data_IF_020107217987
#
_entry.id   IF_020107217987
#
_cell.length_a   1.000
_cell.length_b   1.000
_cell.length_c   1.000
_cell.angle_alpha   90.00
_cell.angle_beta   90.00
_cell.angle_gamma   90.00
#
_symmetry.space_group_name_H-M   'P 1'
#
loop_
_entity.id
_entity.type
_entity.pdbx_description
1 polymer ?
#
# COMPACT_ATOMS: atom_id res chain seq x y z
N UNK A 1 -23.78 -4.53 15.64
CA UNK A 1 -22.96 -5.39 15.41
C UNK A 1 -21.80 -5.07 15.36
N UNK A 2 -20.53 -5.66 16.14
CA UNK A 2 -19.09 -5.54 16.65
C UNK A 2 -18.40 -6.05 15.11
N UNK A 3 -18.11 -4.66 14.21
CA UNK A 3 -17.49 -4.74 13.06
C UNK A 3 -16.36 -5.79 13.16
N UNK A 4 -16.21 -7.13 12.52
CA UNK A 4 -14.77 -7.47 12.69
C UNK A 4 -13.05 -6.63 12.53
N UNK A 5 -12.64 -7.07 13.50
CA UNK A 5 -11.22 -6.24 13.23
C UNK A 5 -10.19 -6.59 12.34
N UNK A 6 -11.35 -7.72 11.31
CA UNK A 6 -10.75 -8.55 10.49
C UNK A 6 -10.41 -7.76 8.51
N UNK A 7 -11.51 -6.86 8.34
CA UNK A 7 -11.26 -5.60 7.15
C UNK A 7 -9.94 -4.47 6.74
N UNK A 8 -9.45 -4.53 8.62
CA UNK A 8 -8.31 -3.44 8.25
C UNK A 8 -7.23 -3.16 7.82
N UNK A 9 -7.08 -4.75 7.56
CA UNK A 9 -5.31 -5.60 7.84
C UNK A 9 -5.19 -5.90 6.51
N UNK A 10 -6.20 -6.31 5.41
CA UNK A 10 -5.33 -6.57 4.01
C UNK A 10 -4.13 -6.20 3.78
N UNK A 11 -3.15 -6.84 2.78
CA UNK A 11 -1.90 -6.56 2.62
C UNK A 11 -0.90 -6.25 3.82
N UNK A 12 -1.10 -6.66 4.22
CA UNK A 12 0.09 -7.10 5.67
C UNK A 12 1.12 -8.03 4.38
N UNK A 13 1.19 -9.27 4.17
CA UNK A 13 1.75 -9.84 3.04
C UNK A 13 2.97 -9.06 2.99
N UNK A 14 2.52 -8.00 2.00
CA UNK A 14 2.96 -6.81 1.27
C UNK A 14 3.89 -5.68 1.85
N UNK A 15 3.22 -5.66 3.41
CA UNK A 15 4.13 -4.99 4.36
C UNK A 15 4.91 -5.23 4.63
N UNK A 16 5.10 -6.90 5.12
CA UNK A 16 6.33 -7.81 5.63
C UNK A 16 7.42 -8.04 4.64
N UNK A 17 6.85 -7.60 2.91
CA UNK A 17 7.93 -7.99 1.82
C UNK A 17 8.51 -6.90 2.07
N UNK A 18 8.09 -5.62 2.21
CA UNK A 18 8.88 -4.32 2.33
C UNK A 18 9.87 -4.28 3.64
N UNK A 19 8.87 -4.36 4.31
CA UNK A 19 9.63 -3.51 6.40
C UNK A 19 10.41 -4.74 6.58
N UNK A 20 10.66 -5.98 6.41
CA UNK A 20 11.23 -6.89 7.04
C UNK A 20 11.66 -7.76 5.89
N UNK A 21 12.65 -6.98 5.31
CA UNK A 21 13.82 -7.61 4.42
C UNK A 21 12.64 -8.89 3.30
N UNK A 22 12.28 -8.82 3.00
CA UNK A 22 11.40 -9.87 2.24
C UNK A 22 11.17 -11.27 3.28
N UNK A 23 10.91 -10.72 4.10
CA UNK A 23 10.47 -11.59 5.80
C UNK A 23 11.65 -12.83 5.63
N UNK A 24 12.28 -12.42 6.58
CA UNK A 24 14.12 -12.93 6.96
C UNK A 24 13.44 -14.20 7.87
N UNK A 25 12.16 -13.92 8.76
CA UNK A 25 11.66 -14.95 9.52
C UNK A 25 10.96 -16.36 8.53
N UNK A 26 10.79 -15.91 7.35
CA UNK A 26 10.58 -16.82 6.48
C UNK A 26 11.86 -18.10 6.35
N UNK A 27 11.39 -19.84 6.61
CA UNK A 27 12.26 -20.54 7.06
C UNK A 27 13.50 -20.52 5.86
N UNK A 28 13.36 -19.97 4.62
CA UNK A 28 13.95 -19.76 3.42
C UNK A 28 15.11 -18.69 3.11
N UNK A 29 15.32 -18.00 5.05
CA UNK A 29 15.89 -17.14 4.81
C UNK A 29 17.53 -17.49 5.32
N UNK A 30 17.16 -18.59 6.01
CA UNK A 30 18.08 -19.16 7.29
C UNK A 30 18.26 -20.80 6.59
N UNK A 31 17.46 -21.48 5.93
CA UNK A 31 18.08 -22.95 5.81
C UNK A 31 16.99 -23.83 4.45
N UNK A 32 17.80 -24.19 3.72
CA UNK A 32 17.46 -24.55 1.87
C UNK A 32 16.32 -25.91 2.45
N UNK A 33 17.00 -26.03 3.46
CA UNK A 33 16.40 -27.57 3.63
C UNK A 33 15.07 -26.79 3.81
N UNK A 34 14.94 -26.16 4.69
CA UNK A 34 13.24 -26.21 5.27
C UNK A 34 12.53 -25.90 4.32
N UNK A 35 12.91 -24.73 3.17
CA UNK A 35 12.53 -24.88 1.95
C UNK A 35 11.98 -25.96 1.01
N UNK A 36 12.83 -27.25 1.07
CA UNK A 36 12.50 -28.30 0.24
C UNK A 36 11.87 -28.71 0.14
N UNK A 37 11.51 -28.71 2.43
CA UNK A 37 10.55 -29.45 2.80
C UNK A 37 9.27 -28.90 3.04
N UNK A 38 9.27 -27.68 2.81
CA UNK A 38 8.08 -26.79 2.78
C UNK A 38 7.44 -27.36 1.08
N UNK A 39 8.06 -26.90 0.28
CA UNK A 39 7.87 -26.92 -1.72
C UNK A 39 7.35 -28.46 -1.28
N UNK A 40 7.90 -29.76 -0.47
CA UNK A 40 6.66 -30.92 -0.55
C UNK A 40 5.94 -31.02 0.17
N UNK A 41 5.16 -30.92 1.53
CA UNK A 41 4.61 -30.59 1.95
C UNK A 41 3.54 -29.77 0.94
N UNK A 42 3.74 -28.50 0.08
CA UNK A 42 2.63 -27.64 -0.90
C UNK A 42 2.65 -29.16 -2.01
N UNK A 43 3.53 -29.76 -2.82
CA UNK A 43 2.61 -30.78 -3.25
C UNK A 43 1.96 -31.42 -3.48
N UNK A 44 2.30 -32.01 -2.30
CA UNK A 44 1.29 -33.18 -1.67
C UNK A 44 -0.59 -33.46 -1.21
N UNK A 45 -0.75 -31.55 -1.56
CA UNK A 45 -2.13 -31.08 -1.10
C UNK A 45 -2.92 -30.30 -2.16
N UNK A 46 -4.10 -30.59 -2.92
CA UNK A 46 -5.48 -29.83 -3.20
C UNK A 46 -6.02 -28.91 -2.38
N UNK A 47 -5.58 -28.27 -1.83
CA UNK A 47 -5.74 -27.06 -0.58
C UNK A 47 -5.99 -25.47 -1.42
N UNK A 48 -6.22 -24.64 -1.34
CA UNK A 48 -6.44 -23.04 -1.35
C UNK A 48 -4.16 -23.05 -0.79
N UNK A 49 -4.14 -22.34 -1.49
CA UNK A 49 -2.45 -21.92 -0.88
C UNK A 49 -2.14 -21.58 0.47
N UNK A 50 -2.71 -20.11 0.45
CA UNK A 50 -2.96 -19.71 2.07
C UNK A 50 -3.21 -21.02 3.38
N UNK A 51 -4.25 -22.09 2.98
CA UNK A 51 -4.40 -22.97 3.76
C UNK A 51 -3.06 -24.17 3.63
N UNK A 52 -2.56 -24.00 2.84
CA UNK A 52 -1.68 -25.11 2.88
C UNK A 52 -0.22 -24.49 3.33
N UNK A 53 0.17 -22.77 3.05
CA UNK A 53 1.28 -22.51 3.76
C UNK A 53 0.87 -22.25 5.30
N UNK A 54 -0.30 -22.16 6.17
CA UNK A 54 -0.49 -22.22 7.16
C UNK A 54 -0.05 -23.39 7.76
N UNK A 55 -0.40 -24.63 7.34
CA UNK A 55 -0.45 -26.31 7.79
C UNK A 55 0.68 -26.05 7.84
N UNK A 56 1.09 -26.34 7.09
CA UNK A 56 3.25 -26.27 6.67
C UNK A 56 3.80 -25.60 7.81
N UNK A 57 3.35 -24.35 7.97
CA UNK A 57 4.08 -23.68 9.04
C UNK A 57 3.72 -24.07 10.34
N UNK A 58 2.42 -24.40 10.29
CA UNK A 58 1.91 -24.75 12.04
C UNK A 58 2.51 -26.16 12.48
N UNK A 59 2.83 -26.86 11.55
CA UNK A 59 3.49 -27.98 11.51
C UNK A 59 5.01 -28.36 11.47
N UNK A 60 5.75 -27.19 11.10
CA UNK A 60 6.99 -26.97 11.44
C UNK A 60 6.99 -26.01 13.00
N UNK A 61 6.49 -25.59 13.35
CA UNK A 61 6.15 -24.77 14.26
C UNK A 61 6.50 -23.52 14.36
N UNK A 62 6.70 -22.70 13.00
CA UNK A 62 6.74 -21.34 12.83
C UNK A 62 5.77 -20.36 13.20
N UNK A 63 6.12 -19.55 13.55
CA UNK A 63 5.19 -18.41 14.29
C UNK A 63 5.20 -17.36 13.20
N UNK A 64 3.86 -17.13 13.29
CA UNK A 64 3.70 -15.87 12.55
C UNK A 64 3.32 -14.42 13.13
N UNK A 65 3.98 -13.66 12.66
CA UNK A 65 3.28 -12.23 13.21
C UNK A 65 1.56 -12.06 13.23
N UNK A 66 0.76 -11.62 14.03
CA UNK A 66 -0.71 -11.84 14.21
C UNK A 66 -1.22 -10.81 13.21
N UNK A 67 -1.11 -10.31 12.54
CA UNK A 67 -1.32 -9.14 11.42
C UNK A 67 -1.46 -10.32 10.52
N UNK A 68 -0.36 -10.90 10.08
CA UNK A 68 -0.26 -12.05 8.92
C UNK A 68 -0.91 -13.40 9.20
N UNK A 69 -0.96 -13.86 10.18
CA UNK A 69 -1.37 -14.57 10.65
C UNK A 69 -2.97 -14.90 10.32
N UNK A 70 -3.69 -13.52 10.82
CA UNK A 70 -4.92 -12.81 10.61
C UNK A 70 -5.65 -12.73 8.83
N UNK A 71 -4.19 -12.15 8.47
CA UNK A 71 -4.66 -11.59 6.87
C UNK A 71 -4.41 -13.45 6.04
N UNK A 72 -3.93 -13.94 6.59
CA UNK A 72 -3.73 -15.13 5.86
C UNK A 72 -4.76 -16.48 5.84
N UNK A 73 -5.63 -16.67 7.32
CA UNK A 73 -6.54 -17.20 7.75
C UNK A 73 -8.11 -16.50 6.95
N UNK A 74 -8.30 -14.71 6.86
CA UNK A 74 -8.68 -14.74 5.74
C UNK A 74 -8.86 -14.81 4.19
N UNK A 75 -7.07 -15.06 3.85
CA UNK A 75 -7.01 -15.47 2.14
C UNK A 75 -7.45 -17.35 1.96
N UNK A 76 -7.25 -18.10 3.14
CA UNK A 76 -7.88 -19.49 3.26
C UNK A 76 -9.39 -19.48 3.47
N UNK A 77 -10.22 -18.77 3.65
CA UNK A 77 -11.47 -18.56 3.44
C UNK A 77 -12.31 -17.34 2.20
N UNK A 78 -11.46 -17.01 1.50
CA UNK A 78 -11.79 -15.97 0.96
C UNK A 78 -12.26 -16.91 -0.30
N UNK A 79 -13.34 -16.41 -1.09
CA UNK A 79 -13.30 -17.46 -2.54
C UNK A 79 -12.49 -16.63 -3.53
N UNK A 80 -11.50 -17.06 -4.03
CA UNK A 80 -11.57 -16.24 -5.39
C UNK A 80 -12.06 -15.63 -6.31
N UNK A 81 -12.13 -15.07 -6.60
CA UNK A 81 -13.02 -14.09 -7.53
C UNK A 81 -13.05 -14.26 -9.05
N UNK A 82 -13.72 -14.28 -10.27
CA UNK A 82 -13.02 -14.93 -11.53
C UNK A 82 -12.50 -14.19 -12.05
N UNK A 83 -12.73 -12.32 -12.01
CA UNK A 83 -11.37 -11.82 -12.86
C UNK A 83 -10.38 -11.90 -11.45
N UNK A 84 -9.91 -12.04 -10.82
CA UNK A 84 -8.61 -11.55 -10.21
C UNK A 84 -8.33 -13.14 -10.69
N UNK A 85 -8.86 -14.33 -10.87
CA UNK A 85 -8.40 -15.38 -11.60
C UNK A 85 -7.86 -15.50 -12.91
N UNK A 86 -8.32 -14.67 -13.62
CA UNK A 86 -8.52 -14.50 -15.07
C UNK A 86 -7.43 -13.66 -14.99
N UNK A 87 -7.13 -12.83 -14.23
CA UNK A 87 -5.64 -11.62 -13.96
C UNK A 87 -4.46 -13.07 -13.86
N UNK A 88 -4.87 -13.43 -12.94
CA UNK A 88 -3.80 -14.84 -12.48
C UNK A 88 -3.50 -15.46 -13.80
N UNK A 89 -4.30 -16.24 -13.90
CA UNK A 89 -4.08 -16.89 -15.57
C UNK A 89 -3.30 -16.12 -16.76
N UNK A 90 -3.82 -15.25 -17.09
CA UNK A 90 -3.07 -14.39 -17.70
C UNK A 90 -1.76 -14.25 -17.71
N UNK A 91 -1.22 -14.22 -16.68
CA UNK A 91 0.29 -14.00 -16.37
C UNK A 91 1.25 -14.97 -17.29
N UNK A 92 1.93 -14.75 -17.62
CA UNK A 92 3.20 -15.57 -18.70
C UNK A 92 4.34 -16.13 -17.16
N UNK A 93 3.99 -17.16 -17.07
CA UNK A 93 5.20 -17.63 -16.03
C UNK A 93 6.68 -18.10 -16.91
N UNK A 94 7.61 -17.24 -16.95
CA UNK A 94 8.97 -18.01 -17.02
C UNK A 94 9.25 -18.73 -16.09
N UNK A 95 9.81 -20.15 -16.15
CA UNK A 95 10.84 -21.31 -15.44
C UNK A 95 11.95 -20.39 -14.85
N UNK A 96 11.68 -20.30 -13.37
CA UNK A 96 12.54 -19.61 -12.87
C UNK A 96 13.46 -20.98 -12.49
N UNK A 97 14.51 -20.51 -12.61
CA UNK A 97 15.86 -21.89 -12.18
C UNK A 97 16.14 -21.84 -10.74
N UNK A 98 15.60 -20.60 -9.85
CA UNK A 98 16.23 -20.14 -8.15
C UNK A 98 14.82 -20.53 -7.83
N UNK A 99 15.17 -21.27 -7.27
CA UNK A 99 13.56 -22.08 -6.18
C UNK A 99 13.18 -21.07 -5.44
N UNK A 100 13.68 -20.13 -4.62
CA UNK A 100 13.68 -18.73 -3.81
C UNK A 100 12.72 -18.02 -4.77
N UNK A 101 13.25 -17.69 -6.18
CA UNK A 101 12.41 -16.21 -6.54
C UNK A 101 11.23 -16.97 -7.12
N UNK A 102 10.94 -18.94 -7.47
CA UNK A 102 9.89 -19.11 -7.79
C UNK A 102 8.64 -19.29 -6.42
N UNK A 103 9.09 -19.47 -5.33
CA UNK A 103 8.13 -19.59 -4.19
C UNK A 103 8.01 -17.92 -4.17
N UNK A 104 8.63 -17.02 -4.03
CA UNK A 104 7.93 -15.67 -3.53
C UNK A 104 7.27 -15.01 -4.42
N UNK A 105 8.05 -15.09 -6.22
CA UNK A 105 6.82 -14.99 -6.94
C UNK A 105 5.14 -15.90 -6.95
N UNK A 106 4.92 -16.85 -6.39
CA UNK A 106 3.68 -17.50 -5.80
C UNK A 106 2.69 -16.74 -4.56
N UNK A 107 4.09 -16.37 -3.94
CA UNK A 107 3.90 -15.79 -2.83
C UNK A 107 2.87 -14.51 -3.07
N UNK A 108 3.79 -13.80 -3.85
CA UNK A 108 3.13 -12.41 -4.33
C UNK A 108 1.89 -12.60 -5.21
N UNK A 109 2.36 -13.36 -6.06
CA UNK A 109 0.56 -13.37 -7.00
C UNK A 109 -0.42 -14.04 -6.51
N UNK A 110 -0.07 -14.83 -5.53
CA UNK A 110 -1.62 -14.92 -4.54
C UNK A 110 -1.81 -14.21 -3.87
N UNK A 111 -0.93 -13.27 -2.87
CA UNK A 111 -1.45 -12.32 -2.19
C UNK A 111 -2.34 -11.30 -3.20
N UNK A 112 -1.51 -10.56 -3.87
CA UNK A 112 -2.97 -10.54 -4.93
C UNK A 112 -4.02 -10.85 -5.78
N UNK A 113 -3.98 -12.01 -5.81
CA UNK A 113 -5.22 -12.65 -6.11
C UNK A 113 -6.71 -12.54 -5.00
N UNK A 114 -5.85 -13.45 -3.91
CA UNK A 114 -6.83 -12.82 -2.47
C UNK A 114 -6.92 -11.91 -2.02
N UNK A 115 -6.08 -10.42 -1.99
CA UNK A 115 -6.08 -9.53 -1.67
C UNK A 115 -7.83 -8.76 -2.48
N UNK A 116 -7.16 -8.59 -3.67
CA UNK A 116 -8.56 -8.26 -4.91
C UNK A 116 -9.61 -8.83 -4.20
N UNK A 117 -9.52 -10.39 -4.17
CA UNK A 117 -10.84 -11.08 -4.25
C UNK A 117 -11.91 -10.49 -2.65
N UNK A 118 -10.70 -10.46 -1.75
CA UNK A 118 -11.09 -9.69 -0.62
C UNK A 118 -11.86 -8.47 -0.76
N UNK A 119 -11.10 -7.88 -1.27
CA UNK A 119 -11.57 -6.17 -1.37
C UNK A 119 -12.68 -6.18 -2.13
N UNK A 120 -13.05 -6.97 -3.39
CA UNK A 120 -14.71 -7.27 -3.93
C UNK A 120 -15.70 -7.42 -2.89
N UNK A 121 -15.16 -8.82 -2.42
CA UNK A 121 -16.35 -9.14 -1.53
C UNK A 121 -16.29 -7.71 -0.14
N UNK A 122 -15.43 -7.28 0.20
CA UNK A 122 -15.74 -6.22 1.22
C UNK A 122 -16.96 -5.03 0.83
N UNK A 123 -16.31 -4.66 -0.72
CA UNK A 123 -17.12 -3.28 -1.39
C UNK A 123 -18.37 -4.14 -1.38
N UNK A 124 -18.74 -5.71 -1.77
CA UNK A 124 -20.16 -5.95 -2.06
C UNK A 124 -21.45 -6.01 -0.55
N UNK A 125 -22.04 -5.09 -0.24
CA UNK A 125 -22.92 -4.86 0.35
C UNK A 125 -22.59 -3.49 1.92
N UNK A 126 -21.29 -2.96 1.02
CA UNK A 126 -21.21 -1.53 1.76
C UNK A 126 -21.52 -0.17 0.94
N UNK A 127 -21.93 0.56 1.87
CA UNK A 127 -22.88 2.15 1.76
C UNK A 127 -21.52 2.60 0.75
N UNK A 128 -21.66 3.36 -0.14
CA UNK A 128 -21.19 4.58 -1.12
C UNK A 128 -20.00 5.06 -0.07
N UNK A 129 -20.51 5.46 0.66
CA UNK A 129 -19.51 6.36 1.38
C UNK A 129 -18.23 5.08 2.09
N UNK A 130 -19.11 3.84 2.59
CA UNK A 130 -17.67 2.92 3.18
C UNK A 130 -16.94 2.63 1.82
N UNK A 131 -17.52 2.43 0.81
CA UNK A 131 -16.74 2.06 -0.10
C UNK A 131 -15.59 2.94 -0.61
N UNK A 132 -15.72 4.12 -0.70
CA UNK A 132 -14.88 5.45 -1.15
C UNK A 132 -13.64 5.38 0.04
N UNK A 133 -14.74 5.29 1.09
CA UNK A 133 -13.16 4.83 2.64
C UNK A 133 -12.21 3.73 2.19
N UNK A 134 -12.62 2.66 1.86
CA UNK A 134 -12.01 1.59 1.56
C UNK A 134 -10.90 2.02 0.42
N UNK A 135 -11.39 2.44 -0.86
CA UNK A 135 -10.51 2.95 -1.93
C UNK A 135 -9.83 3.70 -1.19
N UNK A 136 -9.89 4.76 -0.37
CA UNK A 136 -8.85 5.76 -0.34
C UNK A 136 -8.11 4.96 0.18
N UNK A 137 -8.64 4.11 1.06
CA UNK A 137 -7.46 3.86 2.14
C UNK A 137 -6.11 2.74 1.74
N UNK A 138 -7.17 1.93 0.64
CA UNK A 138 -6.29 1.18 0.13
C UNK A 138 -4.92 1.25 -1.07
N UNK A 139 -5.77 2.39 -1.65
CA UNK A 139 -4.75 3.16 -2.94
C UNK A 139 -3.97 4.02 -1.99
N UNK A 140 -4.26 4.66 -0.46
CA UNK A 140 -3.27 5.20 0.32
C UNK A 140 -1.62 4.15 0.73
N UNK A 141 -2.06 3.04 0.90
CA UNK A 141 -1.36 1.95 1.60
C UNK A 141 -0.95 1.28 0.33
N UNK A 142 -0.83 1.00 -0.45
CA UNK A 142 -0.60 0.87 -2.40
C UNK A 142 0.63 1.76 -2.34
N UNK A 143 -0.16 3.01 -2.54
CA UNK A 143 1.39 3.85 -2.70
C UNK A 143 2.46 4.30 -1.07
N UNK A 144 2.31 3.82 -0.11
CA UNK A 144 2.82 4.21 0.69
C UNK A 144 3.81 2.79 0.25
N UNK A 145 3.15 1.83 0.24
CA UNK A 145 4.54 0.19 -0.04
C UNK A 145 5.36 0.02 -1.28
N UNK A 146 4.28 0.51 -2.49
CA UNK A 146 5.27 1.28 -3.77
C UNK A 146 6.18 1.99 -3.76
N UNK A 147 6.43 3.40 -2.93
CA UNK A 147 7.59 4.14 -2.54
C UNK A 147 8.44 3.78 -2.03
N UNK A 148 8.18 2.86 -0.89
CA UNK A 148 9.44 2.26 0.13
C UNK A 148 9.92 1.32 -1.26
N UNK A 149 9.10 0.30 -1.80
CA UNK A 149 9.79 -0.34 -3.02
C UNK A 149 10.89 0.42 -4.00
N UNK A 150 10.28 1.02 -4.13
CA UNK A 150 11.34 1.45 -5.00
C UNK A 150 12.38 2.44 -4.22
N UNK A 151 12.30 3.02 -3.18
CA UNK A 151 13.53 3.47 -2.25
C UNK A 151 14.44 1.99 -1.76
N UNK A 152 13.75 1.02 -1.81
CA UNK A 152 14.66 -0.16 -1.44
C UNK A 152 15.72 -0.67 -3.11
N UNK A 153 14.74 -0.63 -4.19
CA UNK A 153 15.22 -0.89 -4.68
C UNK A 153 17.02 0.17 -5.58
N UNK A 154 16.53 1.36 -4.96
CA UNK A 154 17.70 2.46 -5.56
C UNK A 154 18.33 1.80 -3.98
N UNK A 155 18.49 2.25 -2.82
CA UNK A 155 19.47 1.96 -2.04
C UNK A 155 19.69 0.64 -1.32
N UNK A 156 18.90 -0.35 -1.73
CA UNK A 156 19.56 -2.29 -1.95
C UNK A 156 19.67 -2.59 -2.94
N UNK A 157 21.10 -2.93 -3.15
CA UNK A 157 21.94 -3.67 -4.24
C UNK A 157 20.96 -5.03 -4.80
N UNK A 158 22.39 -5.55 -5.57
CA UNK A 158 21.19 -6.24 -6.82
C UNK A 158 20.29 -7.99 -6.40
N UNK A 159 20.79 -8.39 -5.02
CA UNK A 159 20.86 -9.29 -4.46
C UNK A 159 18.64 -10.14 -4.44
N UNK A 160 18.32 -8.71 -4.26
CA UNK A 160 16.70 -8.88 -3.78
C UNK A 160 15.48 -8.09 -4.98
N UNK A 161 16.56 -7.41 -6.35
CA UNK A 161 15.63 -6.36 -7.31
C UNK A 161 15.02 -7.18 -7.61
N UNK A 162 14.79 -8.26 -8.12
CA UNK A 162 13.36 -8.85 -9.18
C UNK A 162 12.70 -8.94 -7.81
N UNK A 163 12.86 -9.59 -6.40
CA UNK A 163 11.55 -9.92 -5.72
C UNK A 163 10.74 -8.39 -4.74
N UNK A 164 11.93 -7.25 -5.13
CA UNK A 164 11.32 -6.00 -5.01
C UNK A 164 10.51 -5.89 -6.36
N UNK A 165 11.03 -5.83 -7.83
CA UNK A 165 10.06 -5.40 -9.03
C UNK A 165 8.94 -6.47 -8.90
N UNK A 166 8.93 -7.17 -8.75
CA UNK A 166 8.10 -8.48 -8.76
C UNK A 166 6.52 -8.07 -7.27
N UNK A 167 7.15 -7.56 -6.63
CA UNK A 167 6.04 -6.75 -5.43
C UNK A 167 5.82 -5.32 -5.81
N UNK A 168 6.22 -4.48 -6.21
CA UNK A 168 6.05 -3.37 -6.93
C UNK A 168 5.46 -3.47 -8.30
N UNK A 169 5.12 -4.60 -8.67
CA UNK A 169 4.24 -4.98 -10.12
C UNK A 169 3.14 -5.54 -9.30
N UNK A 170 2.73 -6.24 -8.83
CA UNK A 170 1.91 -6.90 -7.88
C UNK A 170 0.78 -5.79 -7.58
N UNK A 171 1.84 -4.49 -6.58
CA UNK A 171 1.00 -3.55 -6.38
C UNK A 171 0.38 -2.63 -7.33
N UNK A 172 1.19 -2.23 -8.52
CA UNK A 172 1.17 -1.55 -9.45
C UNK A 172 -0.55 -2.39 -10.26
N UNK A 173 -0.15 -3.43 -10.47
CA UNK A 173 -1.74 -4.15 -11.01
C UNK A 173 -3.35 -3.86 -9.74
N UNK A 174 -2.67 -4.18 -8.19
CA UNK A 174 -3.54 -3.75 -7.37
C UNK A 174 -4.32 -2.52 -7.61
N UNK A 175 -3.42 -1.65 -7.71
CA UNK A 175 -3.70 0.01 -7.89
C UNK A 175 -4.44 0.23 -9.58
N UNK A 176 -4.01 -0.65 -10.22
CA UNK A 176 -4.95 -0.60 -11.80
C UNK A 176 -6.77 -1.30 -11.71
N UNK A 177 -6.46 -2.16 -10.97
CA UNK A 177 -7.70 -2.66 -10.30
C UNK A 177 -8.35 -2.00 -9.60
N UNK A 178 -8.13 -1.26 -8.58
CA UNK A 178 -9.20 -0.26 -7.82
C UNK A 178 -9.85 0.95 -8.49
N UNK A 179 -8.66 1.62 -9.27
CA UNK A 179 -8.97 2.15 -10.61
C UNK A 179 -10.13 2.01 -11.09
N UNK A 180 -10.15 0.67 -12.28
CA UNK A 180 -10.83 0.25 -13.10
C UNK A 180 -12.45 -0.21 -12.41
N UNK A 181 -12.31 -1.10 -11.49
CA UNK A 181 -13.40 -1.36 -10.70
C UNK A 181 -14.29 -0.54 -9.71
N UNK A 182 -14.12 0.84 -9.57
CA UNK A 182 -14.16 1.82 -8.59
C UNK A 182 -13.61 2.92 -9.36
N UNK A 183 -13.80 3.51 -10.24
CA UNK A 183 -13.50 4.38 -11.36
C UNK A 183 -14.27 5.52 -10.71
N UNK A 184 -15.64 5.89 -10.45
CA UNK A 184 -16.29 6.72 -9.64
C UNK A 184 -16.01 7.26 -8.32
N UNK A 185 -15.54 6.00 -7.37
CA UNK A 185 -15.03 6.75 -6.18
C UNK A 185 -13.47 6.96 -5.70
N UNK A 186 -12.89 7.28 -7.25
CA UNK A 186 -11.44 7.05 -7.28
C UNK A 186 -11.58 9.07 -7.08
N UNK A 187 -10.58 9.61 -6.30
CA UNK A 187 -10.17 11.12 -6.05
C UNK A 187 -9.95 11.44 -7.60
N UNK A 188 -10.08 12.52 -8.06
CA UNK A 188 -9.85 13.23 -9.60
C UNK A 188 -8.23 13.62 -9.33
N UNK A 189 -7.49 13.13 -9.72
CA UNK A 189 -6.10 13.39 -10.06
C UNK A 189 -5.01 12.38 -9.27
N UNK A 190 -5.69 11.36 -8.47
CA UNK A 190 -5.00 10.28 -8.21
C UNK A 190 -4.20 9.28 -9.54
N UNK A 191 -4.74 9.20 -10.86
CA UNK A 191 -4.08 9.04 -11.94
C UNK A 191 -3.14 9.41 -12.83
N UNK A 192 -2.81 10.55 -11.89
CA UNK A 192 -1.37 10.78 -12.52
C UNK A 192 0.04 10.18 -12.31
N UNK A 193 -0.16 9.71 -10.91
CA UNK A 193 0.97 8.80 -10.76
C UNK A 193 1.14 7.52 -11.58
N UNK A 194 0.12 7.17 -12.28
CA UNK A 194 0.03 5.87 -12.97
C UNK A 194 1.21 5.57 -13.93
N UNK A 195 2.24 6.51 -14.08
CA UNK A 195 3.06 6.50 -15.09
C UNK A 195 4.57 5.66 -15.12
N UNK A 196 4.62 5.86 -13.62
CA UNK A 196 6.46 5.66 -13.29
C UNK A 196 6.25 4.11 -12.13
N UNK A 197 6.10 3.23 -13.90
CA UNK A 197 6.60 1.92 -13.69
C UNK A 197 8.21 1.99 -13.01
N UNK A 198 8.65 1.09 -12.19
CA UNK A 198 10.19 0.95 -10.98
C UNK A 198 10.84 0.87 -12.63
N UNK A 199 11.52 1.84 -13.06
CA UNK A 199 12.82 1.63 -14.34
C UNK A 199 13.96 0.47 -13.72
N UNK A 200 13.67 -0.61 -14.24
CA UNK A 200 14.91 -1.28 -14.33
C UNK A 200 15.94 -1.70 -14.94
N UNK A 201 17.02 -1.40 -14.60
CA UNK A 201 18.46 -1.44 -14.74
C UNK A 201 18.95 -3.06 -15.68
N UNK A 202 19.60 -2.87 -16.32
CA UNK A 202 19.70 -4.48 -16.85
C UNK A 202 20.93 -4.74 -15.96
N UNK A 203 22.27 -3.77 -15.71
CA UNK A 203 23.13 -4.25 -14.93
C UNK A 203 22.75 -4.47 -13.82
N UNK A 204 21.65 -4.05 -12.72
CA UNK A 204 20.83 -4.62 -11.51
C UNK A 204 20.20 -6.48 -11.81
N UNK A 205 19.88 -6.22 -12.91
CA UNK A 205 18.62 -7.56 -13.16
C UNK A 205 19.65 -8.74 -14.19
N UNK A 206 20.48 -8.50 -14.13
CA UNK A 206 21.32 -9.10 -15.42
C UNK A 206 20.55 -11.12 -15.27
N UNK A 207 20.90 -11.34 -13.99
CA UNK A 207 20.45 -12.65 -14.21
C UNK A 207 19.03 -13.14 -14.22
N UNK A 208 18.05 -12.12 -13.98
CA UNK A 208 16.65 -12.09 -14.06
C UNK A 208 15.85 -11.28 -14.89
N UNK A 209 16.40 -10.75 -15.57
CA UNK A 209 15.98 -9.67 -17.01
C UNK A 209 15.19 -10.85 -17.72
N UNK A 210 15.08 -11.87 -18.32
CA UNK A 210 14.09 -12.62 -18.87
C UNK A 210 12.81 -12.51 -18.04
N UNK A 211 12.87 -12.55 -16.43
CA UNK A 211 11.92 -13.16 -15.85
C UNK A 211 10.93 -11.33 -16.00
N UNK A 212 12.21 -10.30 -15.23
CA UNK A 212 11.47 -9.18 -15.26
C UNK A 212 10.62 -8.67 -16.82
N UNK A 213 11.44 -8.79 -17.86
CA UNK A 213 11.01 -8.39 -18.84
C UNK A 213 9.63 -9.45 -19.27
N UNK A 214 9.21 -10.18 -19.20
CA UNK A 214 8.25 -11.15 -19.44
C UNK A 214 7.21 -10.79 -18.47
N UNK A 215 7.58 -10.65 -17.66
CA UNK A 215 6.65 -9.18 -16.43
C UNK A 215 6.64 -8.03 -17.27
N UNK A 216 6.97 -7.19 -17.60
CA UNK A 216 7.10 -5.88 -18.29
C UNK A 216 6.11 -5.94 -19.70
N UNK A 217 5.73 -7.42 -20.31
CA UNK A 217 5.67 -7.68 -21.07
C UNK A 217 4.15 -8.28 -20.96
N UNK A 218 3.95 -8.89 -20.18
CA UNK A 218 2.32 -9.47 -19.65
C UNK A 218 1.60 -8.09 -19.23
N UNK A 219 2.73 -7.24 -18.25
CA UNK A 219 1.85 -5.98 -17.96
C UNK A 219 1.30 -5.36 -19.07
N UNK A 220 2.12 -4.49 -20.21
CA UNK A 220 1.80 -3.76 -21.07
C UNK A 220 0.88 -4.39 -22.23
N UNK A 221 0.98 -5.50 -22.81
CA UNK A 221 0.62 -6.17 -23.81
C UNK A 221 -0.44 -7.49 -23.42
N UNK A 222 -0.53 -7.60 -22.45
CA UNK A 222 -1.54 -8.35 -22.30
C UNK A 222 -2.30 -7.99 -21.33
N UNK A 223 -2.18 -7.57 -19.91
CA UNK A 223 -2.82 -6.91 -18.75
C UNK A 223 -3.50 -6.05 -19.32
N UNK A 224 -3.07 -4.69 -19.82
CA UNK A 224 -3.47 -3.62 -20.26
C UNK A 224 -4.31 -3.38 -21.18
N UNK A 225 -4.06 -3.89 -22.15
CA UNK A 225 -5.29 -3.98 -23.31
C UNK A 225 -6.37 -5.04 -23.04
N UNK A 226 -6.30 -5.98 -22.11
CA UNK A 226 -7.38 -6.59 -21.84
C UNK A 226 -8.49 -6.03 -21.07
N UNK A 227 -7.70 -5.52 -19.47
CA UNK A 227 -8.06 -5.45 -18.27
C UNK A 227 -8.76 -3.81 -18.33
N UNK A 228 -8.11 -3.02 -19.17
CA UNK A 228 -8.29 -1.45 -18.62
C UNK A 228 -10.08 -1.09 -19.45
N UNK A 229 -10.05 -1.56 -20.61
CA UNK A 229 -11.74 -1.58 -21.02
C UNK A 229 -13.01 -2.23 -20.91
N UNK A 230 -12.57 -3.29 -19.79
CA UNK A 230 -13.71 -4.12 -19.90
C UNK A 230 -14.52 -3.97 -19.06
N UNK A 231 -14.50 -2.39 -17.63
CA UNK A 231 -15.55 -2.37 -17.20
C UNK A 231 -16.67 -1.25 -18.18
N UNK A 232 -16.11 -0.73 -19.09
CA UNK A 232 -17.41 -0.20 -19.87
C UNK A 232 -18.62 -0.78 -20.78
N UNK A 233 -18.51 -1.94 -20.65
CA UNK A 233 -19.59 -2.55 -21.53
C UNK A 233 -20.59 -3.41 -20.37
N UNK A 234 -20.17 -4.00 -19.13
CA UNK A 234 -21.17 -4.22 -18.25
C UNK A 234 -21.78 -3.42 -17.57
N UNK A 235 -21.17 -1.95 -17.14
CA UNK A 235 -21.99 -0.97 -16.95
C UNK A 235 -22.92 -0.24 -17.71
N UNK A 236 -23.28 -0.18 -19.19
CA UNK A 236 -23.61 0.20 -19.81
C UNK A 236 -25.43 -0.69 -20.16
N UNK A 237 -25.27 -1.39 -19.82
CA UNK A 237 -26.45 -2.38 -19.52
C UNK A 237 -27.84 -2.03 -18.38
N UNK A 238 -26.72 -2.04 -17.05
CA UNK A 238 -27.41 -1.61 -16.25
C UNK A 238 -27.58 -0.24 -15.65
N UNK A 239 -27.08 0.55 -16.02
CA UNK A 239 -27.15 2.26 -15.76
C UNK A 239 -27.90 2.93 -16.70
N UNK A 240 -28.32 2.33 -18.09
CA UNK A 240 -29.56 2.74 -18.78
C UNK A 240 -31.06 2.64 -18.05
N UNK A 241 -30.84 1.11 -17.77
CA UNK A 241 -32.00 0.83 -16.84
C UNK A 241 -32.50 1.78 -15.40
N UNK A 242 -31.08 2.15 -14.63
CA UNK A 242 -30.80 2.65 -13.80
C UNK A 242 -31.54 4.59 -13.99
N UNK A 243 -30.50 4.94 -14.91
CA UNK A 243 -31.18 6.43 -15.31
C UNK A 243 -32.60 6.44 -15.45
N UNK A 244 -33.28 5.92 -16.79
CA UNK A 244 -34.61 5.94 -16.22
C UNK A 244 -35.56 5.55 -15.51
N UNK A 245 -35.17 4.82 -13.92
CA UNK A 245 -35.84 4.48 -12.66
C UNK A 245 -35.51 5.88 -12.15
N UNK A 246 -34.03 6.32 -12.35
CA UNK A 246 -33.73 7.94 -11.75
C UNK A 246 -34.69 9.39 -11.88
N UNK A 247 -34.28 9.20 -13.30
CA UNK A 247 -35.07 10.32 -14.05
C UNK A 247 -36.62 10.17 -13.93
N UNK A 248 -37.28 9.27 -13.60
CA UNK A 248 -38.68 9.24 -13.39
C UNK A 248 -39.35 9.16 -11.27
N UNK A 249 -37.98 9.11 -10.88
CA UNK A 249 -38.32 9.89 -9.65
C UNK A 249 -37.82 11.22 -9.43
N UNK A 250 -36.90 11.24 -10.23
CA UNK A 250 -36.56 12.84 -10.53
C UNK A 250 -37.83 13.77 -10.55
N UNK A 251 -38.79 13.50 -11.62
CA UNK A 251 -39.63 14.05 -12.19
C UNK A 251 -41.31 14.34 -11.18
N UNK A 252 -41.13 12.70 -10.47
CA UNK A 252 -41.93 12.65 -9.32
C UNK A 252 -41.39 13.44 -8.11
N UNK A 253 -40.04 14.10 -8.06
CA UNK A 253 -39.71 14.74 -6.91
C UNK A 253 -39.78 15.90 -7.12
N UNK A 254 -39.91 16.76 -8.70
CA UNK A 254 -40.32 18.06 -9.50
C UNK A 254 -41.37 18.15 -9.15
N UNK A 255 -42.35 17.53 -9.45
CA UNK A 255 -43.56 17.69 -9.29
C UNK A 255 -44.04 17.75 -7.91
N UNK A 256 -43.54 17.18 -6.75
CA UNK A 256 -43.17 17.40 -4.92
C UNK A 256 -43.50 18.88 -4.73
N UNK A 257 -41.83 19.10 -5.26
CA UNK A 257 -41.02 20.49 -5.23
C UNK A 257 -41.91 22.00 -5.33
N UNK A 258 -42.57 21.45 -6.39
CA UNK A 258 -43.70 23.10 -6.96
C UNK A 258 -44.49 23.45 -5.65
N UNK A 259 -44.98 22.77 -4.84
CA UNK A 259 -45.91 23.16 -4.23
C UNK A 259 -44.99 23.79 -2.25
N UNK A 260 -43.60 23.91 -2.52
CA UNK A 260 -43.16 24.48 -1.19
C UNK A 260 -42.73 25.75 -1.85
N UNK A 261 -41.73 26.29 -2.65
CA UNK A 261 -41.28 27.49 -3.14
C UNK A 261 -41.98 28.48 -3.69
N UNK A 262 -43.05 28.75 -2.97
CA UNK A 262 -43.59 29.98 -3.24
C UNK A 262 -43.87 31.36 -2.09
N UNK A 263 -43.01 30.70 -0.90
CA UNK A 263 -43.10 31.96 0.18
C UNK A 263 -41.53 32.19 0.46
N UNK A 264 -40.63 33.12 0.16
CA UNK A 264 -39.08 33.94 0.92
C UNK A 264 -38.48 33.03 -0.72
N UNK A 265 -38.01 33.96 -1.17
CA UNK A 265 -36.81 35.05 -1.32
C UNK A 265 -37.37 36.14 -2.62
N UNK A 266 -37.11 37.18 -2.18
CA UNK A 266 -36.77 38.67 -2.98
C UNK A 266 -35.70 38.83 -2.48
N UNK A 267 -34.86 39.54 -3.42
CA UNK A 267 -33.70 40.28 -3.21
C UNK A 267 -32.52 39.77 -2.41
N UNK A 268 -31.37 39.70 -3.26
CA UNK A 268 -30.40 40.60 -3.40
C UNK A 268 -28.95 40.15 -3.63
N UNK A 269 -28.36 40.36 -5.08
CA UNK A 269 -26.77 40.91 -5.14
C UNK A 269 -26.34 41.59 -5.10
N UNK A 270 -24.67 41.65 -5.50
CA UNK A 270 -23.88 41.24 -5.02
C UNK A 270 -22.67 42.00 -4.73
N UNK A 271 -21.32 40.80 -3.98
CA UNK A 271 -20.25 41.84 -4.10
C UNK A 271 -18.80 40.60 -3.79
N UNK A 272 -18.13 40.40 -4.30
CA UNK A 272 -16.68 40.36 -5.06
C UNK A 272 -15.40 40.25 -3.29
N UNK A 273 -15.34 39.55 -3.07
CA UNK A 273 -13.33 39.63 -2.98
C UNK A 273 -12.68 38.61 -3.01
N UNK A 274 -11.44 38.41 -3.36
CA UNK A 274 -10.67 37.31 -3.52
C UNK A 274 -9.79 37.58 -2.54
N UNK A 275 -9.06 36.40 -1.76
CA UNK A 275 -7.79 36.55 -0.37
C UNK A 275 -7.03 35.45 -1.18
N UNK A 276 -5.92 35.85 -1.39
CA UNK A 276 -4.97 34.77 -1.66
C UNK A 276 -4.16 34.25 -0.21
N UNK A 277 -4.68 32.91 -0.23
CA UNK A 277 -3.68 32.38 1.55
C UNK A 277 -2.53 31.83 0.70
N UNK A 278 -1.53 32.59 0.95
CA UNK A 278 0.10 32.12 1.34
C UNK A 278 0.00 30.79 2.42
N UNK A 279 0.56 29.61 1.62
CA UNK A 279 0.46 27.86 2.27
C UNK A 279 1.96 28.60 3.63
N UNK A 280 1.49 27.93 4.61
CA UNK A 280 2.19 27.74 5.80
C UNK A 280 3.56 26.61 5.86
N UNK A 281 4.84 26.96 6.35
CA UNK A 281 6.01 26.35 6.37
C UNK A 281 5.42 24.97 6.82
N UNK A 282 6.16 23.60 6.00
CA UNK A 282 5.44 22.47 6.63
C UNK A 282 6.54 22.13 7.54
N UNK A 283 6.38 21.96 8.50
CA UNK A 283 7.71 21.23 9.29
C UNK A 283 8.32 19.43 9.17
N UNK A 284 9.33 19.81 8.50
CA UNK A 284 10.04 18.70 7.88
C UNK A 284 10.42 17.64 9.35
N UNK A 285 10.32 16.79 8.58
CA UNK A 285 9.97 15.32 9.90
C UNK A 285 11.00 14.71 9.64
N UNK A 286 12.27 14.38 10.44
CA UNK A 286 13.27 13.71 10.23
C UNK A 286 14.05 12.21 11.97
N UNK A 287 15.00 11.73 11.20
CA UNK A 287 14.63 10.30 11.83
C UNK A 287 16.04 10.58 13.10
N UNK A 288 16.40 9.04 13.48
CA UNK A 288 17.49 9.29 14.56
C UNK A 288 18.91 9.75 14.32
N UNK A 289 19.08 9.08 12.98
CA UNK A 289 19.99 9.40 12.14
C UNK A 289 20.48 10.59 11.93
N UNK A 290 19.64 11.38 11.39
CA UNK A 290 19.78 12.55 11.20
C UNK A 290 19.77 13.80 11.98
N UNK A 291 19.06 13.10 13.34
CA UNK A 291 19.30 13.90 14.56
C UNK A 291 20.38 13.92 15.63
N UNK A 292 21.12 12.61 14.50
CA UNK A 292 22.46 12.49 15.55
C UNK A 292 23.50 13.26 14.19
N UNK A 293 23.62 13.23 13.66
CA UNK A 293 24.57 14.13 12.52
C UNK A 293 24.28 15.88 12.47
N UNK A 294 23.40 16.12 12.96
CA UNK A 294 22.51 17.46 13.79
C UNK A 294 23.16 17.96 14.86
N UNK A 295 23.12 17.00 15.38
CA UNK A 295 23.80 17.62 16.81
C UNK A 295 25.09 16.97 17.43
N UNK A 296 25.65 16.52 16.65
CA UNK A 296 26.84 15.70 16.64
C UNK A 296 26.89 14.66 17.19
N UNK A 297 25.88 13.82 17.97
CA UNK A 297 25.81 12.76 18.96
C UNK A 297 26.19 11.51 18.79
N UNK A 298 26.13 10.37 19.72
CA UNK A 298 26.02 9.48 19.62
C UNK A 298 24.94 8.78 19.64
N UNK A 299 24.87 7.57 19.43
CA UNK A 299 23.42 7.08 19.34
C UNK A 299 23.03 6.27 21.14
N UNK A 300 23.91 6.08 21.90
CA UNK A 300 23.67 6.21 23.24
C UNK A 300 22.84 7.44 23.71
N UNK A 301 23.72 8.36 23.60
CA UNK A 301 23.57 10.26 23.95
C UNK A 301 21.92 10.33 23.57
N UNK A 302 21.37 10.26 22.39
CA UNK A 302 20.40 9.82 22.21
C UNK A 302 19.57 9.68 22.66
N UNK A 303 19.52 8.14 23.02
CA UNK A 303 19.12 7.16 23.85
C UNK A 303 18.65 7.90 25.31
N UNK A 304 19.72 8.14 25.90
CA UNK A 304 19.60 8.84 27.33
C UNK A 304 18.99 10.41 27.09
N UNK A 305 19.27 11.48 26.35
CA UNK A 305 18.21 12.52 26.34
C UNK A 305 16.91 12.09 25.86
N UNK A 306 16.75 11.17 25.03
CA UNK A 306 15.73 10.50 24.83
C UNK A 306 14.21 10.43 26.25
N UNK A 307 14.85 9.84 26.81
CA UNK A 307 14.39 8.74 27.97
C UNK A 307 14.59 10.33 29.64
N UNK A 308 14.93 10.91 28.90
CA UNK A 308 15.08 12.31 30.36
C UNK A 308 14.04 13.11 29.09
N UNK A 309 13.49 13.18 28.57
CA UNK A 309 12.64 13.81 27.97
C UNK A 309 12.90 15.07 27.37
N UNK A 310 14.52 15.43 27.43
CA UNK A 310 14.89 16.60 26.97
C UNK A 310 15.16 16.99 25.30
N UNK A 311 14.91 16.35 24.62
CA UNK A 311 14.25 16.67 23.16
C UNK A 311 12.96 16.37 23.00
N UNK A 312 12.57 17.15 22.33
CA UNK A 312 10.59 16.55 21.18
C UNK A 312 10.60 15.21 20.89
N UNK A 313 10.24 14.74 20.92
CA UNK A 313 9.95 13.65 20.12
C UNK A 313 8.56 13.11 19.74
N UNK A 314 8.36 11.92 18.89
CA UNK A 314 6.93 11.72 18.70
C UNK A 314 6.98 10.50 18.14
N UNK A 315 6.40 9.71 18.30
CA UNK A 315 6.54 8.27 17.99
C UNK A 315 5.04 8.10 16.87
N UNK A 316 5.73 7.32 15.24
CA UNK A 316 3.97 6.98 14.68
C UNK A 316 4.80 5.50 14.24
N UNK A 317 4.22 4.66 15.44
CA UNK A 317 3.55 3.22 15.32
C UNK A 317 4.78 3.00 16.66
N UNK A 318 6.09 2.48 15.78
CA UNK A 318 6.89 1.84 16.89
C UNK A 318 8.28 2.43 16.27
N UNK A 319 8.31 3.53 15.11
CA UNK A 319 9.47 4.53 15.00
C UNK A 319 9.42 5.87 15.82
N UNK A 320 10.76 6.13 16.09
CA UNK A 320 10.38 7.51 16.79
C UNK A 320 10.91 8.41 15.86
N UNK A 321 10.10 9.71 15.71
CA UNK A 321 10.60 11.09 14.88
C UNK A 321 11.07 12.24 15.41
N UNK A 322 11.23 13.04 14.67
CA UNK A 322 11.44 14.49 15.39
C UNK A 322 11.33 15.25 14.36
N UNK A 323 10.86 16.61 14.62
CA UNK A 323 10.59 17.40 13.93
C UNK A 323 11.60 17.93 13.59
N UNK A 324 12.30 18.62 12.57
CA UNK A 324 13.54 19.17 12.19
C UNK A 324 14.25 20.34 12.96
N UNK A 325 12.84 21.39 12.94
CA UNK A 325 12.78 22.50 14.11
C UNK A 325 13.18 23.03 14.85
N UNK A 326 12.22 21.71 15.69
CA UNK A 326 12.13 21.49 17.22
C UNK A 326 13.74 21.18 17.55
N UNK A 327 14.76 20.35 16.87
CA UNK A 327 15.73 19.83 16.98
C UNK A 327 17.01 21.18 16.38
N UNK A 328 16.80 22.02 15.54
CA UNK A 328 17.75 22.87 15.53
C UNK A 328 17.64 23.90 16.47
N UNK A 329 16.15 24.25 17.14
CA UNK A 329 16.18 25.72 18.00
C UNK A 329 16.54 24.48 19.14
N UNK A 330 16.50 23.36 19.39
CA UNK A 330 17.37 22.98 20.49
C UNK A 330 18.98 22.97 20.91
N UNK A 331 18.95 22.98 19.36
CA UNK A 331 20.95 22.83 19.33
C UNK A 331 21.72 24.30 19.52
N UNK A 332 20.43 25.49 19.13
CA UNK A 332 20.64 26.36 19.36
C UNK A 332 20.69 27.11 20.57
N UNK A 333 20.14 26.29 21.54
CA UNK A 333 20.21 26.32 22.79
C UNK A 333 21.40 25.94 23.51
N UNK A 334 21.69 24.77 23.32
CA UNK A 334 22.94 24.35 23.48
C UNK A 334 24.05 25.12 23.18
N UNK A 335 24.51 25.76 22.45
CA UNK A 335 25.19 26.73 21.41
C UNK A 335 25.13 28.00 22.44
N UNK A 336 23.81 28.62 22.97
CA UNK A 336 23.98 30.00 23.67
C UNK A 336 23.92 29.61 25.12
N UNK A 337 23.61 28.04 25.54
CA UNK A 337 23.91 28.30 27.06
C UNK A 337 25.65 28.06 26.84
N UNK A 338 26.57 27.91 26.25
CA UNK A 338 27.72 27.36 26.06
C UNK A 338 28.70 29.04 26.54
N UNK A 339 27.92 29.96 25.93
CA UNK A 339 28.54 31.20 25.54
C UNK A 339 28.75 32.70 26.75
N UNK A 340 28.10 32.03 27.51
CA UNK A 340 28.03 32.64 29.22
C UNK A 340 29.01 32.35 30.06
N UNK A 341 30.04 31.21 29.73
CA UNK A 341 31.31 31.02 30.80
C UNK A 341 32.64 31.22 30.16
N UNK A 342 33.14 32.18 29.55
CA UNK A 342 34.48 32.73 29.55
C UNK A 342 34.29 34.09 28.94
N UNK A 343 33.86 35.17 29.91
CA UNK A 343 34.57 36.37 30.22
C UNK A 343 34.71 36.64 31.53
N UNK A 344 35.61 36.31 32.23
CA UNK A 344 36.27 37.08 33.55
C UNK A 344 37.63 36.24 34.25
N UNK A 345 38.93 36.95 32.98
CA UNK A 345 39.83 36.71 33.51
C UNK A 345 40.73 37.77 32.45
N UNK A 346 40.43 38.93 33.04
CA UNK A 346 41.70 40.20 32.78
C UNK A 346 41.28 41.01 34.29
#
# INVERSE_FOLDING_TARGET
MNRPAFYDRPLQTFHHLVFDSLMPWLPENQEMMLYRVLMTDLAEINKPFFRMMMEAMRHRKVLLDDGLLEEWQLFAQTKVNERAREIYLSMYRVKTSHQKIAYYDQLIFNALLYSQSALMQLMNGSSALMKQYYVNKWLKIIHDLRGRLRQLYHDGGTKEAILIYLTDMALLVMEHEIHTLYADLCPPGLLESNANMLIVTPGIMAQDWALASATDHWFINIYVPRFKDSVLQEDKKDAELDHRQLNDMISRLKDGESQIEKVITEKVSPLNKQEVLTPAPQKDIIDSNEVMALLGIGKTKLFEMRNKEEIPFFKIGKLIRYHRQDILDFRDQMTSKGSKADKNDY
#
